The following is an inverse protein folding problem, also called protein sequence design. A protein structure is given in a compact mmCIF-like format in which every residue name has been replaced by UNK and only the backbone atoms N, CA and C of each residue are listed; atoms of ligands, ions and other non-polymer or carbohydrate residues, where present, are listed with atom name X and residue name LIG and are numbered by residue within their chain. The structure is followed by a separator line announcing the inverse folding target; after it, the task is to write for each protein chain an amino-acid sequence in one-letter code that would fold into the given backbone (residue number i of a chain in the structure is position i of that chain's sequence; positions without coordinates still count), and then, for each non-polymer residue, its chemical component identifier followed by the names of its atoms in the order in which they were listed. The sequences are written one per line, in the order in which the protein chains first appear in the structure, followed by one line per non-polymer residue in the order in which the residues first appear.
data_IF_836969503363
#
_entry.id   IF_836969503363
#
_cell.length_a   1.000
_cell.length_b   1.000
_cell.length_c   1.000
_cell.angle_alpha   90.00
_cell.angle_beta   90.00
_cell.angle_gamma   90.00
#
_symmetry.space_group_name_H-M   'P 1'
#
loop_
_entity.id
_entity.type
_entity.pdbx_description
1 polymer ?
#
# COMPACT_ATOMS: atom_id res chain seq x y z
N UNK A 1 22.54 31.94 -28.53
CA UNK A 1 22.18 30.67 -28.42
C UNK A 1 20.70 30.39 -27.81
N UNK A 2 20.03 28.95 -28.49
CA UNK A 2 18.89 29.12 -27.71
C UNK A 2 19.56 27.77 -25.86
N UNK A 3 19.13 27.78 -25.37
CA UNK A 3 18.92 26.45 -24.27
C UNK A 3 18.14 25.47 -24.97
N UNK A 4 19.07 24.48 -24.39
CA UNK A 4 18.62 23.11 -25.19
C UNK A 4 18.46 22.25 -23.92
N UNK A 5 17.21 21.95 -23.37
CA UNK A 5 17.26 21.05 -22.30
C UNK A 5 17.54 20.01 -23.02
N UNK A 6 18.47 18.98 -21.66
CA UNK A 6 18.37 17.72 -21.78
C UNK A 6 17.99 16.32 -21.70
N UNK A 7 16.68 16.85 -20.85
CA UNK A 7 15.66 16.07 -20.48
C UNK A 7 14.28 16.65 -20.99
N UNK A 8 13.32 15.66 -20.72
CA UNK A 8 11.63 16.00 -21.20
C UNK A 8 10.76 15.95 -19.53
N UNK A 9 11.14 16.35 -19.01
CA UNK A 9 10.02 16.30 -17.38
C UNK A 9 8.83 15.77 -17.58
N UNK A 10 8.22 16.47 -18.73
CA UNK A 10 6.75 16.64 -18.77
C UNK A 10 6.53 15.25 -19.31
N UNK A 11 7.30 14.51 -19.99
CA UNK A 11 7.41 12.68 -20.29
C UNK A 11 7.26 11.79 -19.14
N UNK A 12 7.23 12.29 -17.59
CA UNK A 12 7.00 11.85 -16.46
C UNK A 12 5.09 11.63 -16.23
N UNK A 13 4.81 12.85 -17.04
CA UNK A 13 3.20 13.34 -15.88
C UNK A 13 2.12 12.53 -16.93
N UNK A 14 2.41 10.83 -16.47
CA UNK A 14 1.50 9.82 -17.17
C UNK A 14 0.55 9.28 -16.04
N UNK A 15 -0.51 8.88 -16.83
CA UNK A 15 -1.60 8.72 -16.04
C UNK A 15 -1.01 7.34 -15.12
N UNK A 16 -0.65 7.01 -13.84
CA UNK A 16 -0.80 6.18 -13.02
C UNK A 16 -1.31 4.64 -13.68
N UNK A 17 -0.69 3.82 -13.92
CA UNK A 17 -1.19 2.38 -14.14
C UNK A 17 -0.90 1.28 -12.61
N UNK A 18 -2.02 0.47 -12.90
CA UNK A 18 -2.56 -0.46 -11.67
C UNK A 18 -1.13 -1.47 -12.17
N UNK A 19 -0.54 -1.52 -10.43
CA UNK A 19 0.62 -2.54 -10.77
C UNK A 19 -0.01 -4.27 -11.57
N UNK A 20 0.43 -4.52 -12.39
CA UNK A 20 0.21 -5.93 -12.92
C UNK A 20 -0.33 -6.83 -11.95
N UNK A 21 0.13 -7.00 -10.55
CA UNK A 21 -0.28 -8.35 -9.86
C UNK A 21 -1.05 -7.81 -8.90
N UNK A 22 -1.56 -6.56 -8.77
CA UNK A 22 -2.47 -5.95 -8.03
C UNK A 22 -4.21 -6.27 -8.07
N UNK A 23 -4.82 -7.25 -7.23
CA UNK A 23 -6.33 -6.80 -7.61
C UNK A 23 -6.55 -6.20 -6.14
N UNK A 24 -7.98 -6.06 -6.30
CA UNK A 24 -9.00 -5.67 -5.35
C UNK A 24 -8.80 -6.48 -3.84
N UNK A 25 -8.16 -6.30 -2.72
CA UNK A 25 -8.26 -7.24 -1.35
C UNK A 25 -9.70 -7.80 -1.05
N UNK A 26 -10.69 -7.11 -1.50
CA UNK A 26 -11.98 -7.53 -1.46
C UNK A 26 -12.76 -8.30 -2.62
N UNK A 27 -12.18 -8.48 -3.90
CA UNK A 27 -12.40 -9.60 -4.79
C UNK A 27 -11.63 -11.07 -4.25
N UNK A 28 -10.80 -10.65 -3.38
CA UNK A 28 -9.88 -12.19 -3.21
C UNK A 28 -11.05 -12.31 -2.10
N UNK A 29 -11.77 -11.91 -1.42
CA UNK A 29 -12.18 -12.41 -0.23
C UNK A 29 -13.79 -12.74 -0.70
N UNK A 30 -13.99 -12.02 -1.67
CA UNK A 30 -15.67 -12.40 -2.58
C UNK A 30 -15.36 -13.89 -3.09
N UNK A 31 -14.28 -14.00 -3.63
CA UNK A 31 -13.77 -15.20 -4.40
C UNK A 31 -13.76 -16.40 -3.41
N UNK A 32 -13.22 -16.58 -2.34
CA UNK A 32 -13.16 -17.08 -0.88
C UNK A 32 -14.41 -17.18 -0.82
N UNK A 33 -15.74 -16.32 -0.36
CA UNK A 33 -16.88 -16.42 0.00
C UNK A 33 -17.54 -17.31 -0.86
N UNK A 34 -17.65 -17.12 -2.28
CA UNK A 34 -18.16 -17.84 -3.41
C UNK A 34 -17.82 -19.44 -2.97
N UNK A 35 -16.74 -19.77 -2.81
CA UNK A 35 -16.17 -21.24 -2.10
C UNK A 35 -17.00 -21.72 -0.60
N UNK A 36 -17.06 -20.91 0.15
CA UNK A 36 -18.11 -21.23 1.07
C UNK A 36 -19.42 -21.27 1.26
N UNK A 37 -19.89 -22.06 0.76
CA UNK A 37 -21.26 -22.87 0.22
C UNK A 37 -22.04 -22.25 1.71
N UNK A 38 -23.25 -21.41 1.91
CA UNK A 38 -23.98 -20.86 2.68
C UNK A 38 -25.15 -21.55 2.87
N UNK A 39 -25.03 -22.67 3.54
CA UNK A 39 -25.70 -23.60 4.36
C UNK A 39 -26.88 -23.19 5.58
N UNK A 40 -27.34 -23.67 5.98
CA UNK A 40 -28.13 -22.81 7.33
C UNK A 40 -27.00 -24.03 8.51
N UNK A 41 -26.20 -24.79 8.29
CA UNK A 41 -25.63 -25.51 9.33
C UNK A 41 -24.28 -24.88 9.52
N UNK A 42 -23.83 -24.82 8.33
CA UNK A 42 -22.33 -24.31 8.04
C UNK A 42 -22.56 -22.74 8.52
N UNK A 43 -23.40 -21.82 8.19
CA UNK A 43 -23.40 -20.71 9.07
C UNK A 43 -23.58 -21.04 10.98
N UNK A 44 -24.47 -21.72 11.19
CA UNK A 44 -24.77 -21.99 12.27
C UNK A 44 -23.21 -22.71 13.32
N UNK A 45 -22.53 -23.06 12.36
CA UNK A 45 -20.84 -23.71 12.87
C UNK A 45 -20.07 -22.55 13.19
N UNK A 46 -20.09 -22.06 11.96
CA UNK A 46 -19.12 -20.30 11.64
C UNK A 46 -19.45 -19.37 12.92
N UNK A 47 -20.70 -19.38 12.93
CA UNK A 47 -21.10 -18.47 14.27
C UNK A 47 -20.90 -18.91 15.75
N UNK A 48 -20.96 -20.44 15.86
CA UNK A 48 -21.00 -21.27 17.09
C UNK A 48 -19.77 -21.32 17.47
N UNK A 49 -18.64 -21.54 16.55
CA UNK A 49 -17.34 -21.57 16.80
C UNK A 49 -16.35 -20.31 16.93
N UNK A 50 -16.73 -19.46 16.49
CA UNK A 50 -16.08 -17.94 16.41
C UNK A 50 -16.80 -16.54 16.70
N UNK A 51 -18.11 -16.58 17.24
CA UNK A 51 -19.19 -16.13 17.45
C UNK A 51 -20.07 -15.06 16.75
N UNK A 52 -18.93 -14.96 15.50
CA UNK A 52 -19.37 -14.25 14.76
C UNK A 52 -19.32 -14.78 12.74
N UNK A 53 -19.64 -14.31 11.81
CA UNK A 53 -19.15 -15.22 10.43
C UNK A 53 -17.84 -14.20 10.21
N UNK A 54 -16.73 -15.32 10.19
CA UNK A 54 -15.26 -14.67 9.96
C UNK A 54 -15.09 -14.15 8.58
N UNK A 55 -15.67 -14.60 7.42
CA UNK A 55 -16.14 -14.10 6.55
C UNK A 55 -16.20 -12.67 6.27
N UNK A 56 -17.40 -12.08 6.98
CA UNK A 56 -17.81 -10.55 6.95
C UNK A 56 -16.71 -9.92 8.00
N UNK A 57 -16.03 -10.55 9.21
CA UNK A 57 -15.32 -9.98 9.84
C UNK A 57 -14.02 -9.87 9.35
N UNK A 58 -13.63 -10.39 7.95
CA UNK A 58 -12.24 -10.00 7.29
C UNK A 58 -12.54 -9.53 6.22
N UNK A 59 -13.50 -9.03 5.38
CA UNK A 59 -14.09 -8.18 5.20
C UNK A 59 -14.16 -6.40 5.40
N UNK A 60 -14.65 -6.44 6.73
CA UNK A 60 -14.17 -5.15 7.32
C UNK A 60 -12.57 -4.61 7.38
N UNK A 61 -11.85 -5.44 8.37
CA UNK A 61 -10.90 -5.66 7.87
C UNK A 61 -9.95 -4.67 6.44
N UNK A 62 -10.46 -5.30 5.39
CA UNK A 62 -9.84 -5.08 4.69
C UNK A 62 -10.61 -4.23 3.20
N UNK A 63 -11.56 -3.58 4.13
CA UNK A 63 -12.83 -2.41 3.42
C UNK A 63 -12.09 -1.26 2.62
N UNK A 64 -11.07 -0.86 2.39
CA UNK A 64 -9.96 0.03 1.92
C UNK A 64 -10.37 0.24 0.49
N UNK A 65 -10.05 1.26 -0.34
CA UNK A 65 -9.45 1.65 -1.58
C UNK A 65 -7.48 1.46 -0.94
N UNK A 66 -7.30 0.19 -1.34
CA UNK A 66 -5.87 0.11 -1.80
C UNK A 66 -5.00 0.27 -2.47
N UNK A 67 -6.02 0.04 -3.86
CA UNK A 67 -5.15 0.60 -5.34
C UNK A 67 -5.63 1.66 -5.64
N UNK A 68 -6.00 2.81 -4.78
CA UNK A 68 -5.82 4.20 -4.80
C UNK A 68 -4.50 4.57 -4.10
N UNK A 69 -3.54 3.42 -2.90
CA UNK A 69 -2.63 3.89 -2.96
C UNK A 69 -1.45 3.20 -3.36
N UNK A 70 -1.95 1.96 -3.81
CA UNK A 70 -0.80 1.74 -5.42
C UNK A 70 -0.82 2.60 -6.16
N UNK A 71 -1.69 3.40 -6.85
CA UNK A 71 -1.75 4.28 -8.03
C UNK A 71 -1.21 5.27 -7.61
N UNK A 72 -0.93 5.84 -5.69
CA UNK A 72 -0.50 7.36 -5.63
C UNK A 72 0.77 6.43 -5.43
N UNK A 73 1.52 5.67 -5.14
CA UNK A 73 2.60 5.20 -5.37
C UNK A 73 3.51 5.52 -6.15
N UNK A 74 3.29 5.45 -7.53
CA UNK A 74 3.17 5.41 -8.80
C UNK A 74 3.59 7.20 -9.00
N UNK A 75 2.06 8.16 -8.89
CA UNK A 75 2.46 9.25 -8.73
C UNK A 75 3.36 9.78 -8.06
N UNK A 76 4.02 9.65 -7.10
CA UNK A 76 5.12 10.02 -6.16
C UNK A 76 6.75 10.02 -6.61
N UNK A 77 6.50 8.59 -7.47
CA UNK A 77 7.79 7.85 -8.28
C UNK A 77 8.12 8.88 -9.58
N UNK A 78 6.69 8.62 -10.35
CA UNK A 78 6.78 10.15 -11.85
C UNK A 78 6.98 11.69 -11.48
N UNK A 79 6.67 12.04 -10.40
CA UNK A 79 7.09 13.36 -9.56
C UNK A 79 8.69 13.49 -9.41
N UNK A 80 8.73 12.19 -8.59
CA UNK A 80 10.61 12.36 -8.22
C UNK A 80 11.07 12.67 -9.18
N UNK A 81 11.01 11.83 -10.74
CA UNK A 81 11.61 11.63 -11.63
C UNK A 81 11.64 13.04 -12.21
N UNK A 82 10.35 13.31 -12.29
CA UNK A 82 9.89 14.79 -12.99
C UNK A 82 10.71 15.90 -12.58
N UNK A 83 11.11 15.87 -11.04
CA UNK A 83 12.07 16.95 -10.31
C UNK A 83 12.94 16.90 -10.59
N UNK A 84 13.90 15.77 -10.79
CA UNK A 84 15.51 15.30 -11.02
C UNK A 84 15.61 15.65 -12.64
N UNK A 85 14.01 15.43 -13.42
CA UNK A 85 14.80 16.13 -14.67
C UNK A 85 14.72 17.63 -15.00
N UNK A 86 14.11 18.21 -13.95
CA UNK A 86 13.82 19.77 -14.16
C UNK A 86 14.99 19.76 -13.41
N UNK A 87 15.92 19.51 -12.56
CA UNK A 87 17.13 19.71 -12.04
C UNK A 87 18.30 19.78 -13.31
N UNK A 88 18.20 18.38 -14.03
CA UNK A 88 19.27 18.85 -15.11
C UNK A 88 19.23 19.70 -15.91
N UNK A 89 17.90 19.83 -16.67
CA UNK A 89 17.65 21.10 -17.42
C UNK A 89 18.54 22.41 -17.05
N UNK A 90 18.25 22.93 -15.75
CA UNK A 90 18.51 23.81 -15.04
C UNK A 90 20.04 24.20 -14.58
N UNK A 91 20.79 22.85 -14.13
CA UNK A 91 21.69 22.63 -14.34
C UNK A 91 23.14 22.62 -15.58
N UNK A 92 22.42 22.03 -17.07
CA UNK A 92 22.87 22.21 -18.05
C UNK A 92 22.58 23.44 -18.59
N UNK A 93 21.81 24.38 -18.37
CA UNK A 93 21.36 25.65 -18.77
C UNK A 93 22.70 26.72 -17.95
N UNK A 94 22.63 26.39 -16.70
CA UNK A 94 23.97 27.15 -15.49
C UNK A 94 25.03 27.36 -16.21
N UNK A 95 25.67 25.63 -16.73
CA UNK A 95 26.69 25.39 -17.61
C UNK A 95 27.23 26.24 -18.67
N UNK A 96 25.57 26.17 -19.55
CA UNK A 96 26.14 27.01 -20.87
C UNK A 96 26.18 28.78 -20.63
N UNK A 97 25.28 28.73 -19.75
CA UNK A 97 25.58 30.49 -18.36
C UNK A 97 27.03 30.94 -18.70
N UNK A 98 27.76 29.60 -17.95
CA UNK A 98 28.87 30.23 -17.04
C UNK A 98 29.88 30.18 -18.34
N UNK A 99 29.67 29.53 -19.32
CA UNK A 99 30.94 29.38 -20.40
C UNK A 99 30.92 30.77 -20.97
N UNK A 100 30.01 31.10 -20.35
CA UNK A 100 29.76 32.67 -21.85
C UNK A 100 29.30 33.85 -21.31
N UNK A 101 29.04 34.35 -19.73
CA UNK A 101 28.98 35.21 -19.05
C UNK A 101 29.42 35.45 -17.78
N UNK A 102 30.35 36.51 -17.67
CA UNK A 102 31.01 36.67 -16.30
C UNK A 102 30.60 37.74 -15.94
N UNK A 103 31.30 37.89 -14.36
CA UNK A 103 31.43 38.93 -13.42
C UNK A 103 30.14 38.75 -12.19
N UNK A 104 29.86 39.77 -11.62
CA UNK A 104 29.18 39.62 -10.02
C UNK A 104 27.80 39.17 -9.96
N UNK A 105 26.96 39.44 -11.28
CA UNK A 105 25.96 39.34 -11.45
C UNK A 105 25.43 37.50 -12.16
N UNK A 106 26.84 37.18 -13.03
CA UNK A 106 26.66 35.99 -13.48
C UNK A 106 26.85 35.08 -12.16
N UNK A 107 27.92 35.43 -11.12
CA UNK A 107 28.03 34.62 -10.26
C UNK A 107 26.90 34.25 -9.21
N UNK A 108 25.85 35.43 -9.29
CA UNK A 108 24.86 35.13 -8.22
C UNK A 108 23.72 34.53 -8.57
N UNK A 109 24.01 34.64 -10.24
CA UNK A 109 22.59 34.04 -11.09
C UNK A 109 22.94 32.03 -10.78
N UNK A 110 24.36 32.32 -10.82
CA UNK A 110 24.48 30.83 -11.13
C UNK A 110 24.40 29.98 -9.51
N UNK A 111 24.85 30.37 -8.64
CA UNK A 111 24.43 30.52 -7.31
C UNK A 111 23.31 30.08 -7.46
N UNK A 112 22.32 30.99 -7.39
CA UNK A 112 20.84 30.97 -7.88
C UNK A 112 20.33 29.41 -7.68
N UNK A 113 20.75 29.41 -9.28
CA UNK A 113 20.18 27.98 -9.99
C UNK A 113 20.89 27.19 -9.69
N UNK A 114 21.89 26.99 -9.31
CA UNK A 114 22.40 26.00 -9.07
C UNK A 114 21.73 25.44 -7.99
N UNK A 115 21.72 26.21 -6.75
CA UNK A 115 20.45 25.74 -5.39
C UNK A 115 19.24 25.52 -6.04
N UNK A 116 19.23 26.46 -6.68
CA UNK A 116 17.01 25.47 -7.26
C UNK A 116 17.31 24.08 -8.08
N UNK A 117 18.46 23.77 -8.59
CA UNK A 117 18.52 22.90 -9.34
C UNK A 117 19.43 21.66 -7.85
N UNK A 118 19.85 21.84 -7.18
CA UNK A 118 19.87 20.82 -6.08
C UNK A 118 18.76 20.96 -5.00
N UNK A 119 17.74 21.24 -5.01
CA UNK A 119 16.26 21.44 -4.06
C UNK A 119 15.67 20.43 -5.32
N UNK A 120 15.69 20.77 -6.51
CA UNK A 120 14.65 20.13 -7.27
C UNK A 120 15.10 18.61 -7.55
N UNK A 121 16.20 18.14 -7.25
CA UNK A 121 16.90 16.53 -6.95
C UNK A 121 16.57 16.22 -5.75
N UNK A 122 17.00 16.90 -4.34
CA UNK A 122 16.68 16.32 -3.25
C UNK A 122 15.29 16.01 -3.15
N UNK A 123 14.14 17.14 -3.80
CA UNK A 123 12.84 16.46 -3.74
C UNK A 123 12.85 15.13 -4.42
N UNK A 124 13.55 14.11 -5.12
CA UNK A 124 13.62 12.95 -5.95
C UNK A 124 13.46 11.86 -4.57
N UNK A 125 14.15 12.23 -3.82
CA UNK A 125 14.54 11.32 -2.34
C UNK A 125 13.46 11.03 -1.98
N UNK A 126 12.65 12.67 -1.38
CA UNK A 126 11.52 12.22 -0.23
C UNK A 126 10.74 11.69 -1.44
N UNK A 127 10.01 12.26 -2.55
CA UNK A 127 9.13 11.15 -3.47
C UNK A 127 9.43 9.88 -3.43
N UNK A 128 10.92 9.29 -3.86
CA UNK A 128 10.59 8.11 -3.72
C UNK A 128 10.67 7.28 -2.57
N UNK A 129 11.47 7.84 -1.51
CA UNK A 129 10.31 7.21 0.10
C UNK A 129 8.78 7.42 0.27
N UNK A 130 8.18 8.54 -0.41
CA UNK A 130 6.42 8.11 -0.26
C UNK A 130 5.93 7.11 -1.42
N UNK A 131 6.80 6.95 -2.77
CA UNK A 131 6.43 6.01 -3.74
C UNK A 131 6.50 4.61 -2.85
N UNK A 132 7.77 3.99 -2.22
CA UNK A 132 7.85 2.99 -1.43
C UNK A 132 6.70 2.81 -0.54
N UNK A 133 6.77 3.90 0.24
CA UNK A 133 5.85 3.66 1.88
C UNK A 133 4.44 3.20 1.05
N UNK A 134 4.05 3.89 0.42
CA UNK A 134 3.06 4.06 -0.14
C UNK A 134 2.70 2.30 -0.78
N UNK A 135 3.12 1.64 -1.97
CA UNK A 135 3.33 0.67 -2.13
C UNK A 135 3.37 -0.54 -1.17
N UNK A 136 4.52 -0.42 -0.11
CA UNK A 136 4.35 -1.52 0.86
C UNK A 136 2.97 -1.37 1.55
N UNK A 137 2.46 -0.21 1.81
CA UNK A 137 1.03 -0.32 2.25
C UNK A 137 0.32 -1.07 1.68
N UNK A 138 0.20 -0.83 0.03
CA UNK A 138 -1.26 -1.32 -0.58
C UNK A 138 -0.64 -2.82 -0.70
N UNK A 139 0.51 -3.41 -1.56
CA UNK A 139 0.91 -4.90 -1.14
C UNK A 139 0.87 -4.96 -0.17
N UNK A 140 1.61 -5.07 0.89
CA UNK A 140 1.40 -5.73 2.24
C UNK A 140 -0.61 -6.12 2.77
N UNK A 141 -0.88 -4.58 2.39
CA UNK A 141 -2.23 -5.07 2.33
C UNK A 141 -3.26 -6.34 1.36
N UNK A 142 -2.34 -6.57 0.06
CA UNK A 142 -3.15 -7.43 -0.79
C UNK A 142 -2.30 -8.70 -0.74
N UNK A 143 -1.21 -8.91 -0.32
CA UNK A 143 -1.02 -10.00 0.45
C UNK A 143 -1.63 -11.04 1.86
N UNK A 144 -1.70 -9.60 2.19
CA UNK A 144 -2.53 -10.51 3.36
C UNK A 144 -4.11 -10.98 3.50
N UNK A 145 -4.24 -10.10 2.56
CA UNK A 145 -5.65 -10.53 1.92
C UNK A 145 -5.82 -11.92 1.03
N UNK A 146 -4.68 -12.41 0.58
CA UNK A 146 -4.53 -13.52 -0.04
C UNK A 146 -4.71 -14.73 0.87
N UNK A 147 -3.62 -14.43 2.07
CA UNK A 147 -3.33 -15.40 3.03
C UNK A 147 -4.54 -15.81 3.66
N UNK A 148 -5.37 -14.53 4.20
CA UNK A 148 -6.35 -14.28 4.81
C UNK A 148 -7.45 -15.42 4.11
N UNK A 149 -7.70 -14.77 2.88
CA UNK A 149 -8.58 -16.01 1.76
C UNK A 149 -8.28 -17.56 1.88
N UNK A 150 -7.17 -17.31 1.95
CA UNK A 150 -6.70 -19.42 2.00
C UNK A 150 -7.45 -19.85 3.11
N UNK A 151 -6.41 -19.09 3.88
CA UNK A 151 -7.35 -19.18 5.19
C UNK A 151 -8.69 -19.49 5.59
N UNK A 152 -9.40 -18.64 5.22
CA UNK A 152 -11.40 -18.97 5.04
C UNK A 152 -11.68 -19.71 4.21
N UNK A 153 -10.99 -20.06 3.13
CA UNK A 153 -10.98 -21.97 2.59
C UNK A 153 -11.16 -22.39 3.48
N UNK A 154 -10.01 -22.62 4.16
CA UNK A 154 -9.89 -24.28 4.99
C UNK A 154 -11.12 -24.21 6.02
N UNK A 155 -11.25 -22.72 6.55
CA UNK A 155 -11.94 -22.59 7.72
C UNK A 155 -13.46 -22.86 7.26
N UNK A 156 -14.17 -22.68 5.49
CA UNK A 156 -15.28 -23.11 4.96
C UNK A 156 -15.26 -24.75 5.05
N UNK A 157 -14.33 -25.14 4.38
CA UNK A 157 -14.06 -27.12 4.23
C UNK A 157 -14.83 -27.43 5.74
N UNK A 158 -14.05 -27.18 6.97
CA UNK A 158 -14.21 -27.56 7.88
C UNK A 158 -15.52 -27.59 8.95
N UNK A 159 -15.79 -25.97 8.50
CA UNK A 159 -17.46 -25.93 8.88
C UNK A 159 -18.33 -26.55 7.97
N UNK A 160 -18.09 -27.00 6.85
CA UNK A 160 -18.90 -28.04 6.20
C UNK A 160 -18.87 -29.18 6.88
N UNK A 161 -17.54 -30.07 7.00
CA UNK A 161 -17.45 -30.81 7.63
C UNK A 161 -17.76 -31.16 8.90
N UNK A 162 -18.23 -30.34 9.79
CA UNK A 162 -18.57 -30.13 11.18
C UNK A 162 -20.16 -30.41 11.02
N UNK A 163 -20.78 -29.66 9.45
CA UNK A 163 -21.39 -29.54 9.32
C UNK A 163 -22.73 -31.22 9.30
N UNK A 164 -21.80 -31.44 8.21
CA UNK A 164 -22.53 -32.80 7.76
C UNK A 164 -22.14 -34.35 9.08
N UNK A 165 -21.15 -34.13 9.71
CA UNK A 165 -20.74 -34.51 10.85
C UNK A 165 -21.75 -34.72 12.14
N UNK A 166 -22.20 -32.93 12.48
CA UNK A 166 -23.07 -33.06 13.39
C UNK A 166 -24.81 -33.45 13.14
N UNK A 167 -25.01 -33.38 11.44
CA UNK A 167 -26.15 -33.71 11.09
C UNK A 167 -26.46 -35.19 11.11
N UNK A 168 -24.73 -36.02 10.85
CA UNK A 168 -24.90 -37.43 10.72
C UNK A 168 -25.11 -37.80 12.21
N UNK A 169 -24.50 -37.01 13.12
CA UNK A 169 -24.40 -37.80 15.17
C UNK A 169 -25.95 -37.39 15.23
N UNK A 170 -26.19 -36.77 14.54
CA UNK A 170 -28.13 -36.88 15.20
C UNK A 170 -28.74 -37.16 14.47
N UNK A 171 -28.76 -37.43 13.49
CA UNK A 171 -29.63 -38.99 12.38
C UNK A 171 -29.24 -40.09 13.08
N UNK A 172 -28.27 -40.24 13.38
CA UNK A 172 -28.01 -41.49 14.30
C UNK A 172 -27.69 -41.88 15.68
N UNK A 173 -27.82 -40.75 15.99
CA UNK A 173 -28.02 -40.52 17.49
C UNK A 173 -29.06 -42.08 18.51
N UNK A 174 -29.94 -42.29 17.90
CA UNK A 174 -30.80 -43.53 18.32
C UNK A 174 -29.74 -45.11 18.49
N UNK A 175 -28.32 -45.03 17.84
CA UNK A 175 -27.36 -46.38 18.05
C UNK A 175 -26.24 -45.65 19.32
N UNK A 176 -26.71 -44.82 19.69
CA UNK A 176 -25.50 -44.07 20.97
C UNK A 176 -24.21 -43.92 20.48
N UNK A 177 -23.65 -45.05 20.16
CA UNK A 177 -22.07 -44.59 18.71
C UNK A 177 -22.48 -43.68 18.03
N UNK A 178 -23.20 -43.40 17.30
CA UNK A 178 -23.56 -42.80 16.21
C UNK A 178 -23.36 -41.17 16.23
N UNK A 179 -23.98 -40.83 17.48
CA UNK A 179 -24.14 -39.63 18.23
C UNK A 179 -23.21 -39.14 18.92
N UNK A 180 -22.01 -40.12 19.66
CA UNK A 180 -20.37 -39.82 20.43
C UNK A 180 -19.52 -39.87 18.73
N UNK A 181 -19.55 -40.03 18.01
CA UNK A 181 -18.86 -40.08 16.77
C UNK A 181 -18.86 -38.78 15.85
N UNK A 182 -20.41 -38.66 15.50
CA UNK A 182 -20.88 -37.52 14.68
C UNK A 182 -20.66 -35.90 15.32
N UNK A 183 -20.54 -36.25 16.92
CA UNK A 183 -20.61 -34.70 17.31
C UNK A 183 -19.09 -34.45 17.93
N UNK A 184 -18.62 -35.77 18.41
CA UNK A 184 -16.82 -35.83 18.28
C UNK A 184 -16.14 -35.35 17.13
N UNK A 185 -16.29 -35.58 16.23
CA UNK A 185 -15.82 -34.67 15.09
C UNK A 185 -16.32 -33.73 14.58
N UNK A 186 -17.49 -33.00 14.78
CA UNK A 186 -17.52 -31.97 14.63
C UNK A 186 -16.88 -30.78 15.36
N UNK A 187 -16.94 -31.48 16.92
CA UNK A 187 -16.20 -30.35 18.13
C UNK A 187 -14.84 -30.15 17.48
N UNK A 188 -14.03 -31.59 17.02
CA UNK A 188 -12.73 -31.61 16.66
C UNK A 188 -12.27 -30.23 15.14
N UNK A 189 -13.35 -30.26 14.40
CA UNK A 189 -13.26 -29.29 13.45
C UNK A 189 -13.58 -27.87 14.23
N UNK A 190 -14.64 -27.72 14.84
CA UNK A 190 -14.61 -26.70 15.78
C UNK A 190 -13.33 -26.04 16.36
N UNK A 191 -12.83 -26.71 17.14
CA UNK A 191 -11.45 -26.48 17.71
C UNK A 191 -10.76 -25.63 16.69
N UNK A 192 -10.06 -26.38 15.54
CA UNK A 192 -9.38 -26.26 14.96
C UNK A 192 -10.03 -25.01 13.76
N UNK A 193 -10.96 -24.47 13.66
CA UNK A 193 -12.04 -23.62 12.94
C UNK A 193 -11.03 -22.46 13.45
N UNK A 194 -11.22 -22.49 15.21
CA UNK A 194 -10.77 -21.55 16.46
C UNK A 194 -9.44 -21.35 15.52
N UNK A 195 -8.68 -22.09 15.81
CA UNK A 195 -7.10 -21.86 15.57
C UNK A 195 -6.83 -21.51 14.53
N UNK A 196 -7.44 -22.04 13.23
CA UNK A 196 -7.35 -21.31 12.02
C UNK A 196 -7.34 -19.49 12.56
N UNK A 197 -8.65 -19.22 12.61
CA UNK A 197 -9.04 -17.57 12.69
C UNK A 197 -7.94 -17.23 13.63
N UNK A 198 -7.54 -17.88 14.39
CA UNK A 198 -6.46 -16.97 15.44
C UNK A 198 -5.13 -16.68 14.38
N UNK A 199 -4.99 -17.46 13.61
CA UNK A 199 -4.15 -17.72 12.72
C UNK A 199 -4.13 -16.08 11.91
N UNK A 200 -5.38 -16.63 10.95
CA UNK A 200 -5.56 -15.10 10.51
C UNK A 200 -5.68 -13.81 11.20
N UNK A 201 -6.12 -13.89 12.43
CA UNK A 201 -5.99 -12.69 12.90
C UNK A 201 -4.93 -12.33 13.22
N UNK A 202 -3.47 -12.97 13.31
CA UNK A 202 -1.86 -13.12 13.82
C UNK A 202 -1.49 -12.41 12.09
N UNK A 203 -2.16 -12.99 11.13
CA UNK A 203 -1.70 -12.01 9.86
C UNK A 203 -2.30 -10.60 9.84
N UNK A 204 -3.47 -10.76 9.61
CA UNK A 204 -3.89 -9.09 10.27
C UNK A 204 -3.30 -8.13 10.92
N UNK A 205 -2.78 -8.76 11.99
CA UNK A 205 -2.23 -8.03 12.61
C UNK A 205 -0.78 -7.55 12.44
N UNK A 206 0.06 -8.41 12.04
CA UNK A 206 1.41 -8.11 11.49
C UNK A 206 1.74 -7.32 10.43
N UNK A 207 0.51 -6.99 9.67
CA UNK A 207 0.22 -6.14 8.44
C UNK A 207 -0.70 -4.69 8.96
N UNK A 208 -0.78 -4.67 10.25
CA UNK A 208 -1.32 -3.45 10.78
C UNK A 208 -0.25 -3.14 11.13
N UNK A 209 0.65 -3.47 11.63
CA UNK A 209 2.13 -3.12 12.56
C UNK A 209 2.97 -2.69 10.96
N UNK A 210 3.24 -3.25 10.15
CA UNK A 210 3.31 -2.93 8.75
C UNK A 210 2.75 -1.43 8.24
N UNK A 211 1.00 -1.39 8.39
CA UNK A 211 0.54 -0.14 7.79
C UNK A 211 0.86 0.93 9.39
N UNK A 212 0.87 0.77 10.35
CA UNK A 212 1.79 1.82 11.44
C UNK A 212 3.02 2.12 11.02
N UNK A 213 3.78 1.28 10.25
CA UNK A 213 5.59 1.65 10.54
C UNK A 213 5.48 2.66 9.41
N UNK A 214 4.74 2.13 8.09
CA UNK A 214 4.68 2.89 7.08
C UNK A 214 4.44 4.15 7.15
N UNK A 215 3.15 4.54 7.82
CA UNK A 215 2.34 6.00 8.28
C UNK A 215 3.52 6.57 9.17
N UNK A 216 4.38 6.20 9.99
CA UNK A 216 5.32 6.79 10.45
C UNK A 216 6.22 7.44 9.61
N UNK A 217 7.10 6.56 8.76
CA UNK A 217 7.32 6.84 7.62
C UNK A 217 7.25 7.97 7.02
N UNK A 218 5.61 7.85 6.29
CA UNK A 218 5.27 8.71 5.55
C UNK A 218 4.68 10.22 6.46
N UNK A 219 4.39 10.80 7.65
CA UNK A 219 4.73 11.68 8.38
C UNK A 219 5.66 12.16 8.34
N UNK A 220 7.07 11.34 8.97
CA UNK A 220 8.53 12.08 8.85
C UNK A 220 8.72 12.76 7.77
N UNK A 221 8.85 12.07 6.53
CA UNK A 221 8.83 12.75 5.16
C UNK A 221 7.79 13.39 4.61
N UNK A 222 7.02 13.57 4.77
CA UNK A 222 6.15 14.77 4.57
C UNK A 222 6.30 15.85 6.02
N UNK A 223 6.84 15.80 6.72
CA UNK A 223 7.13 16.78 7.79
C UNK A 223 8.76 17.65 7.34
N UNK A 224 9.77 16.78 6.36
CA UNK A 224 10.89 17.03 5.67
C UNK A 224 10.86 18.09 4.39
N UNK A 225 9.35 16.99 3.78
CA UNK A 225 9.21 17.56 2.55
C UNK A 225 8.39 19.56 2.63
N UNK A 226 7.78 19.54 3.31
CA UNK A 226 6.65 20.29 3.78
C UNK A 226 8.03 21.70 4.15
N UNK A 227 9.00 21.25 5.13
CA UNK A 227 9.78 22.35 5.94
C UNK A 227 10.94 22.73 3.91
N UNK A 228 11.13 21.32 3.31
CA UNK A 228 12.19 21.76 1.89
C UNK A 228 11.19 22.70 0.67
N UNK A 229 9.66 22.55 0.92
CA UNK A 229 9.34 23.13 -0.03
C UNK A 229 8.79 24.53 0.24
N UNK A 230 9.03 24.83 1.70
CA UNK A 230 8.87 26.79 2.27
C UNK A 230 10.09 27.22 2.12
N UNK A 231 10.91 26.22 2.21
CA UNK A 231 12.60 26.99 2.30
C UNK A 231 13.53 26.77 0.65
N UNK A 232 12.30 26.79 -0.57
CA UNK A 232 12.99 27.22 -1.76
C UNK A 232 13.38 28.08 -2.01
N UNK A 233 14.70 28.69 -3.40
CA UNK A 233 15.21 29.37 -3.02
C UNK A 233 14.70 30.42 -3.94
N UNK A 234 14.39 31.76 -2.85
CA UNK A 234 13.88 32.77 -4.03
C UNK A 234 14.82 33.25 -4.19
N UNK A 235 14.89 34.46 -5.43
CA UNK A 235 15.94 35.17 -5.84
C UNK A 235 15.87 36.37 -4.70
N UNK A 236 17.18 36.71 -4.40
CA UNK A 236 17.67 37.62 -3.28
C UNK A 236 16.77 39.03 -3.69
N UNK A 237 17.64 40.00 -2.56
CA UNK A 237 17.92 40.75 -3.37
C UNK A 237 17.90 41.35 -4.81
N UNK A 238 17.56 42.34 -5.83
CA UNK A 238 17.98 42.56 -6.76
C UNK A 238 19.51 42.87 -7.07
N UNK A 239 20.10 42.59 -7.79
CA UNK A 239 21.76 43.20 -7.80
C UNK A 239 21.61 44.71 -7.73
N UNK A 240 22.31 44.97 -6.96
CA UNK A 240 22.42 46.67 -6.39
C UNK A 240 23.36 46.77 -7.08
N UNK A 241 23.66 47.71 -8.56
CA UNK A 241 24.46 48.37 -9.12
C UNK A 241 25.25 49.11 -8.59
N UNK A 242 26.60 49.55 -8.61
CA UNK A 242 27.57 50.58 -7.72
C UNK A 242 27.42 51.58 -8.47
N UNK A 243 26.97 51.52 -9.73
CA UNK A 243 26.62 52.51 -10.36
C UNK A 243 25.02 53.34 -10.72
N UNK A 244 24.43 53.30 -9.83
CA UNK A 244 23.31 54.26 -9.14
C UNK A 244 22.96 54.49 -7.94
#
# INVERSE_FOLDING_TARGET
MAFTDVAEPTSHLKTPQEPAEFHSPLELLNKASDLISPTYWVTEILEASTGFNPMDKAKEYFAGDWEAYAKCSEVWGNLGKLTSDIAKNIDAGNGELDATWDGNAADAAFNYFKRLADRCDELQSDLDTLKTQYYVVSHGVWSTAEAVGAILGQIGDMAATAAISAAAGTLTSWTGWGAAVGYGLAAYEILRIIDLWGDATKQINSTQLLVNGAMGALETVGGELSGKLHDFPLPGTAYDNPVV
#
